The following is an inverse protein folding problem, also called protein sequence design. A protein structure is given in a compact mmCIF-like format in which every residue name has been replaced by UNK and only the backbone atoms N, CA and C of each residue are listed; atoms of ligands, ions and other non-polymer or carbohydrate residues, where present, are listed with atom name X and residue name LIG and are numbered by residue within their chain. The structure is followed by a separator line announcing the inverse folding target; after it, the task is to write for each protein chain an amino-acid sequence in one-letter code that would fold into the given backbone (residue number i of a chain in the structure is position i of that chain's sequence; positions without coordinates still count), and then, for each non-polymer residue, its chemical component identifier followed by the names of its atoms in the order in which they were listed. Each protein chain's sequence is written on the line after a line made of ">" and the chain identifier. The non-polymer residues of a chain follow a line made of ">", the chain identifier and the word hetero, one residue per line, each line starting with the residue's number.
data_IF_344604764534
#
_entry.id   IF_344604764534
#
_cell.length_a   1.000
_cell.length_b   1.000
_cell.length_c   1.000
_cell.angle_alpha   90.00
_cell.angle_beta   90.00
_cell.angle_gamma   90.00
#
_symmetry.space_group_name_H-M   'P 1'
#
loop_
_entity.id
_entity.type
_entity.pdbx_description
1 polymer ?
#
# COMPACT_ATOMS: atom_id res chain seq x y z
N UNK A 1 -47.14 -1.36 -18.51
CA UNK A 1 -46.28 -1.00 -17.86
C UNK A 1 -45.42 -1.99 -17.20
N UNK A 2 -44.11 -2.48 -18.26
CA UNK A 2 -43.06 -3.54 -18.04
C UNK A 2 -42.03 -2.97 -17.14
N UNK A 3 -42.22 -3.42 -16.18
CA UNK A 3 -40.81 -3.23 -15.12
C UNK A 3 -39.80 -3.53 -15.61
N UNK A 4 -38.79 -2.56 -15.90
CA UNK A 4 -37.55 -2.48 -16.13
C UNK A 4 -36.66 -3.37 -14.80
N UNK A 5 -36.10 -3.98 -14.94
CA UNK A 5 -34.98 -5.27 -14.43
C UNK A 5 -34.00 -4.25 -14.20
N UNK A 6 -33.78 -3.16 -13.06
CA UNK A 6 -32.24 -2.75 -12.77
C UNK A 6 -31.77 -3.64 -11.95
N UNK A 7 -31.11 -5.05 -12.71
CA UNK A 7 -29.80 -5.70 -12.53
C UNK A 7 -29.18 -6.10 -12.93
N UNK A 8 -28.31 -5.73 -13.84
CA UNK A 8 -27.19 -6.11 -14.67
C UNK A 8 -26.24 -5.18 -14.83
N UNK A 9 -25.72 -4.49 -13.61
CA UNK A 9 -24.82 -3.54 -13.58
C UNK A 9 -23.45 -4.68 -13.67
N UNK A 10 -22.33 -5.09 -14.58
CA UNK A 10 -21.68 -6.01 -14.36
C UNK A 10 -20.38 -5.25 -13.57
N UNK A 11 -19.93 -4.98 -12.44
CA UNK A 11 -18.96 -4.83 -12.12
C UNK A 11 -17.85 -4.17 -12.68
N UNK A 12 -17.62 -2.80 -13.22
CA UNK A 12 -16.26 -2.68 -13.90
C UNK A 12 -15.29 -2.52 -13.16
N UNK A 13 -15.02 -2.10 -11.99
CA UNK A 13 -13.61 -2.08 -10.66
C UNK A 13 -13.80 -3.04 -10.31
N UNK A 14 -12.59 -3.97 -9.65
CA UNK A 14 -12.49 -4.84 -8.54
C UNK A 14 -13.29 -4.73 -6.90
N UNK A 15 -12.95 -2.92 -6.71
CA UNK A 15 -13.86 -2.17 -5.64
C UNK A 15 -14.71 -2.87 -5.45
N UNK A 16 -15.86 -2.68 -6.85
CA UNK A 16 -17.22 -2.64 -6.97
C UNK A 16 -17.65 -4.09 -6.77
N UNK A 17 -17.04 -5.20 -7.20
CA UNK A 17 -17.07 -6.59 -7.14
C UNK A 17 -17.07 -7.03 -5.46
N UNK A 18 -15.60 -6.46 -4.76
CA UNK A 18 -16.04 -6.55 -3.59
C UNK A 18 -17.03 -6.07 -2.49
N UNK A 19 -17.29 -4.99 -3.03
CA UNK A 19 -18.67 -4.50 -2.39
C UNK A 19 -20.14 -5.12 -2.43
N UNK A 20 -19.91 -5.97 -3.87
CA UNK A 20 -21.16 -6.86 -3.79
C UNK A 20 -20.73 -8.08 -2.94
N UNK A 21 -19.65 -8.26 -2.61
CA UNK A 21 -19.34 -9.57 -1.86
C UNK A 21 -19.57 -9.42 -0.51
N UNK A 22 -18.84 -8.40 0.08
CA UNK A 22 -18.48 -7.95 1.57
C UNK A 22 -19.63 -7.19 1.75
N UNK A 23 -19.90 -6.16 1.18
CA UNK A 23 -21.16 -5.29 1.68
C UNK A 23 -19.75 -3.71 2.47
N UNK A 24 -20.46 -2.87 2.53
CA UNK A 24 -20.08 -1.58 3.39
C UNK A 24 -20.61 -1.35 4.54
N UNK A 25 -19.47 -1.02 5.75
CA UNK A 25 -20.12 -0.77 7.22
C UNK A 25 -19.80 0.93 7.31
N UNK A 26 -20.62 1.30 8.44
CA UNK A 26 -19.61 2.36 9.13
C UNK A 26 -19.45 2.61 10.05
N UNK A 27 -18.97 0.93 11.01
CA UNK A 27 -18.11 0.80 11.95
C UNK A 27 -17.02 1.24 11.68
N UNK A 28 -16.36 2.50 12.63
CA UNK A 28 -14.91 2.84 12.47
C UNK A 28 -14.16 2.07 13.78
N UNK A 29 -14.44 0.74 14.37
CA UNK A 29 -14.09 0.20 15.33
C UNK A 29 -14.09 -1.11 14.56
N UNK A 30 -14.40 -2.03 13.22
CA UNK A 30 -14.08 -2.63 12.50
C UNK A 30 -12.62 -1.82 11.57
N UNK A 31 -11.54 -2.81 11.28
CA UNK A 31 -10.53 -2.75 10.14
C UNK A 31 -11.22 -2.78 8.81
N UNK A 32 -10.70 -1.88 8.36
CA UNK A 32 -11.42 -1.85 6.44
C UNK A 32 -10.27 -1.23 5.72
N UNK A 33 -10.85 -1.19 4.67
CA UNK A 33 -10.48 -0.45 3.33
C UNK A 33 -11.50 1.04 3.27
N UNK A 34 -11.03 2.34 3.25
CA UNK A 34 -11.52 3.18 3.30
C UNK A 34 -11.80 3.52 1.18
N UNK A 35 -12.84 3.13 1.13
CA UNK A 35 -13.02 3.76 -0.49
C UNK A 35 -12.75 4.95 -0.78
N UNK A 36 -12.75 5.42 -2.28
CA UNK A 36 -12.12 6.75 -2.83
C UNK A 36 -13.38 7.79 -2.09
N UNK A 37 -14.33 7.28 -1.88
CA UNK A 37 -15.62 8.59 -1.53
C UNK A 37 -15.82 8.44 -0.07
N UNK A 38 -14.93 7.78 0.61
CA UNK A 38 -14.61 7.76 2.32
C UNK A 38 -15.10 6.62 3.09
N UNK A 39 -16.07 5.75 2.36
CA UNK A 39 -17.15 4.41 2.62
C UNK A 39 -16.00 3.23 3.14
N UNK A 40 -16.59 2.89 4.19
CA UNK A 40 -15.55 1.54 4.91
C UNK A 40 -16.29 0.32 4.24
N UNK A 41 -15.45 -0.19 3.40
CA UNK A 41 -15.46 -1.78 3.20
C UNK A 41 -15.58 -2.96 3.97
N UNK A 42 -16.76 -3.69 4.12
CA UNK A 42 -17.06 -4.35 5.63
C UNK A 42 -16.14 -5.69 5.69
N UNK A 43 -14.93 -6.02 6.33
CA UNK A 43 -14.51 -7.35 6.56
C UNK A 43 -15.08 -8.13 7.87
N UNK A 44 -15.91 -7.56 8.12
CA UNK A 44 -16.60 -8.75 9.11
C UNK A 44 -15.98 -9.04 10.29
N UNK A 45 -14.90 -8.38 10.77
CA UNK A 45 -13.93 -8.96 12.05
C UNK A 45 -14.63 -9.22 13.23
N UNK A 46 -16.06 -8.92 13.55
CA UNK A 46 -16.93 -9.10 14.75
C UNK A 46 -17.16 -10.54 14.20
N UNK A 47 -17.15 -11.29 13.41
CA UNK A 47 -17.64 -12.87 13.23
C UNK A 47 -16.57 -13.78 13.21
N UNK A 48 -16.31 -14.39 14.09
CA UNK A 48 -15.21 -15.49 13.87
C UNK A 48 -14.80 -16.54 13.09
N UNK A 49 -16.40 -16.44 11.79
CA UNK A 49 -16.69 -17.79 10.95
C UNK A 49 -16.51 -16.91 9.54
N UNK A 50 -16.46 -15.83 9.77
CA UNK A 50 -16.43 -14.74 8.09
C UNK A 50 -15.30 -13.80 8.21
N UNK A 51 -14.46 -13.29 9.32
CA UNK A 51 -13.05 -12.82 9.46
C UNK A 51 -12.47 -12.76 8.38
N UNK A 52 -12.53 -11.71 7.29
CA UNK A 52 -11.37 -11.57 6.36
C UNK A 52 -10.59 -10.72 7.31
N UNK A 53 -9.22 -11.02 6.46
CA UNK A 53 -7.79 -9.79 6.85
C UNK A 53 -8.18 -9.06 5.40
N UNK A 54 -7.21 -7.87 5.56
CA UNK A 54 -6.93 -7.46 3.92
C UNK A 54 -6.20 -8.37 2.97
N UNK A 55 -5.33 -9.17 3.20
CA UNK A 55 -4.68 -10.30 2.17
C UNK A 55 -6.34 -10.80 1.75
N UNK A 56 -7.03 -11.49 2.70
CA UNK A 56 -8.43 -11.93 2.54
C UNK A 56 -8.95 -11.88 1.15
N UNK A 57 -9.02 -10.68 1.15
CA UNK A 57 -9.98 -9.68 0.09
C UNK A 57 -9.65 -10.02 -1.24
N UNK A 58 -8.37 -9.86 -1.72
CA UNK A 58 -7.05 -9.99 -2.67
C UNK A 58 -8.22 -11.58 -3.21
N UNK A 59 -8.10 -12.27 -2.59
CA UNK A 59 -8.14 -13.62 -2.95
C UNK A 59 -9.59 -13.99 -3.42
N UNK A 60 -10.63 -12.54 -3.15
CA UNK A 60 -11.73 -12.88 -3.74
C UNK A 60 -12.05 -12.28 -5.07
N UNK A 61 -10.85 -11.76 -5.51
CA UNK A 61 -10.68 -11.35 -6.96
C UNK A 61 -10.66 -12.52 -8.18
N UNK A 62 -11.54 -11.79 -9.51
CA UNK A 62 -11.02 -13.53 -10.39
C UNK A 62 -9.65 -13.28 -10.45
N UNK A 63 -8.39 -12.37 -10.24
CA UNK A 63 -7.15 -12.86 -10.83
C UNK A 63 -6.46 -13.09 -9.93
N UNK A 64 -6.79 -13.41 -8.62
CA UNK A 64 -5.94 -14.24 -7.53
C UNK A 64 -7.10 -15.22 -7.17
N UNK A 65 -8.11 -16.01 -8.15
CA UNK A 65 -8.72 -17.13 -7.56
C UNK A 65 -8.01 -18.41 -8.75
N UNK A 66 -8.09 -19.58 -7.63
CA UNK A 66 -7.16 -20.46 -8.41
C UNK A 66 -5.82 -20.16 -8.37
N UNK A 67 -5.22 -19.05 -8.44
CA UNK A 67 -3.40 -18.58 -8.40
C UNK A 67 -3.05 -19.59 -7.38
N UNK A 68 -1.73 -20.38 -7.39
CA UNK A 68 -1.02 -20.82 -6.60
C UNK A 68 0.32 -20.19 -5.70
N UNK A 69 0.08 -19.04 -5.60
CA UNK A 69 0.94 -18.48 -5.25
C UNK A 69 0.75 -17.41 -4.02
N UNK A 70 1.73 -17.56 -3.12
CA UNK A 70 0.86 -16.66 -1.94
C UNK A 70 0.69 -15.49 -2.34
N UNK A 71 -0.52 -14.53 -1.73
CA UNK A 71 -0.72 -13.17 -1.91
C UNK A 71 0.49 -12.60 -0.84
N UNK A 72 1.14 -11.90 -1.23
CA UNK A 72 1.71 -10.55 -0.32
C UNK A 72 1.61 -9.36 -0.12
N UNK A 73 2.10 -8.98 0.91
CA UNK A 73 1.43 -7.25 0.86
C UNK A 73 2.19 -6.16 -0.22
N UNK A 74 3.12 -6.50 -1.06
CA UNK A 74 2.76 -6.02 -1.93
C UNK A 74 1.75 -6.03 -2.89
N UNK A 75 1.32 -7.06 -3.34
CA UNK A 75 0.03 -7.53 -4.14
C UNK A 75 -1.16 -6.79 -3.52
N UNK A 76 -1.66 -6.58 -2.41
CA UNK A 76 -2.25 -5.25 -1.88
C UNK A 76 -2.00 -4.17 -1.72
N UNK A 77 -0.34 -3.64 -1.49
CA UNK A 77 -0.11 -2.46 -1.92
C UNK A 77 -0.08 -2.11 -3.06
N UNK A 78 0.18 -2.27 -4.40
CA UNK A 78 -0.33 -2.27 -6.07
C UNK A 78 -1.77 -2.48 -5.91
N UNK A 79 -3.09 -2.99 -5.27
CA UNK A 79 -4.11 -3.27 -5.42
C UNK A 79 -4.98 -2.06 -4.85
N UNK A 80 -4.08 -1.17 -3.82
CA UNK A 80 -4.48 -0.66 -3.28
C UNK A 80 -4.09 1.01 -3.94
N UNK A 81 -2.79 0.72 -4.55
CA UNK A 81 -2.74 1.84 -5.72
C UNK A 81 -3.69 2.25 -6.90
N UNK A 82 -3.89 1.08 -7.63
CA UNK A 82 -4.92 1.04 -8.65
C UNK A 82 -6.46 1.33 -8.46
N UNK A 83 -6.59 0.70 -7.29
CA UNK A 83 -8.26 1.08 -6.94
C UNK A 83 -8.34 2.34 -6.05
N UNK A 84 -7.66 3.22 -5.70
CA UNK A 84 -6.91 4.10 -4.74
C UNK A 84 -7.72 3.91 -3.47
N UNK A 85 -7.46 2.73 -2.86
CA UNK A 85 -7.94 2.53 -1.18
C UNK A 85 -7.06 3.08 -0.12
N UNK A 86 -7.60 3.54 0.97
CA UNK A 86 -6.82 3.09 1.92
C UNK A 86 -6.80 2.40 2.90
N UNK A 87 -5.55 1.40 3.35
CA UNK A 87 -5.78 0.31 4.26
C UNK A 87 -6.13 0.89 5.75
N UNK A 88 -6.79 1.05 6.55
CA UNK A 88 -7.24 0.82 7.83
C UNK A 88 -6.82 -0.70 8.98
N UNK A 89 -6.14 -0.30 9.40
CA UNK A 89 -6.11 -1.83 10.57
C UNK A 89 -6.22 -0.48 12.03
N UNK A 90 -6.95 -1.57 12.89
CA UNK A 90 -7.43 -1.28 14.07
C UNK A 90 -6.61 -0.99 14.99
N UNK A 91 -5.78 -2.12 14.59
CA UNK A 91 -4.22 -2.62 15.74
C UNK A 91 -3.73 -1.06 15.91
N UNK A 92 -3.28 -0.09 14.61
CA UNK A 92 -2.78 1.01 15.24
C UNK A 92 -2.41 1.50 13.97
N UNK A 93 -2.82 0.97 12.80
CA UNK A 93 -1.82 1.23 11.59
C UNK A 93 -2.80 1.50 10.29
N UNK A 94 -2.41 2.81 9.58
CA UNK A 94 -2.91 3.32 8.36
C UNK A 94 -2.04 3.49 7.02
N UNK A 95 -2.29 2.57 6.00
CA UNK A 95 -1.35 2.76 5.18
C UNK A 95 -2.08 3.06 3.81
N UNK A 96 -1.07 3.96 3.18
CA UNK A 96 -1.93 4.58 1.72
C UNK A 96 -0.76 4.20 0.63
N UNK A 97 -0.73 4.10 -0.40
CA UNK A 97 -0.18 3.58 -1.62
C UNK A 97 -0.18 4.48 -2.54
N UNK A 98 -1.01 5.90 -2.56
CA UNK A 98 -1.80 6.63 -3.58
C UNK A 98 -2.11 7.95 -2.50
N UNK A 99 -1.88 9.20 -3.24
CA UNK A 99 -2.69 10.40 -2.33
C UNK A 99 -3.71 10.12 -1.94
N UNK A 100 -4.30 9.98 -0.63
CA UNK A 100 -5.94 10.08 -0.12
C UNK A 100 -6.88 11.43 -0.65
N UNK A 101 -7.97 11.17 -1.31
CA UNK A 101 -8.77 11.71 -1.71
C UNK A 101 -9.06 12.73 -0.56
N UNK A 102 -9.60 13.95 -0.61
CA UNK A 102 -10.37 15.00 0.38
C UNK A 102 -11.00 14.25 1.48
N UNK A 103 -12.06 13.30 0.68
CA UNK A 103 -13.24 12.86 1.17
C UNK A 103 -12.58 11.55 2.19
N UNK A 104 -11.66 10.51 1.73
CA UNK A 104 -10.52 9.53 3.08
C UNK A 104 -10.20 10.09 3.82
N UNK A 105 -9.55 11.94 3.35
CA UNK A 105 -8.87 12.47 4.56
C UNK A 105 -9.70 12.95 5.47
N UNK A 106 -10.59 12.99 5.39
CA UNK A 106 -11.76 13.62 6.28
C UNK A 106 -12.13 12.29 7.08
N UNK A 107 -12.30 11.09 6.22
CA UNK A 107 -12.41 9.84 7.30
C UNK A 107 -11.38 9.53 7.95
N UNK A 108 -9.89 9.45 7.56
CA UNK A 108 -9.10 9.60 8.17
C UNK A 108 -9.03 9.96 9.82
N UNK A 109 -9.54 11.15 9.38
CA UNK A 109 -9.49 12.44 10.52
C UNK A 109 -10.10 11.86 11.09
N UNK A 110 -11.54 11.98 11.33
CA UNK A 110 -12.93 11.54 12.29
C UNK A 110 -12.34 10.32 12.81
N UNK A 111 -11.84 9.41 12.15
CA UNK A 111 -11.85 8.26 13.03
C UNK A 111 -9.96 8.12 13.92
N UNK A 112 -9.43 9.35 13.93
CA UNK A 112 -8.21 9.27 14.83
C UNK A 112 -8.21 10.62 15.83
N UNK A 113 -9.18 11.79 15.47
CA UNK A 113 -9.16 12.51 16.31
C UNK A 113 -9.55 12.42 17.99
N UNK A 114 -10.48 11.65 17.75
CA UNK A 114 -10.40 11.34 20.04
C UNK A 114 -9.48 9.76 19.97
N UNK A 115 -9.10 9.35 18.85
CA UNK A 115 -8.39 8.12 19.83
C UNK A 115 -6.84 8.38 20.61
N UNK A 116 -6.41 7.86 21.39
CA UNK A 116 -5.55 8.42 22.49
C UNK A 116 -4.21 7.44 21.85
N UNK A 117 -4.49 6.59 21.40
CA UNK A 117 -3.53 5.27 21.02
C UNK A 117 -2.97 5.72 20.13
N UNK A 118 -1.77 5.53 19.66
CA UNK A 118 -1.28 5.98 18.84
C UNK A 118 -1.24 5.31 17.11
N UNK A 119 -1.67 5.92 16.39
CA UNK A 119 -1.22 5.20 15.03
C UNK A 119 0.13 5.07 14.08
N UNK A 120 0.03 4.71 13.38
CA UNK A 120 1.44 4.26 12.38
C UNK A 120 0.15 4.81 11.17
N UNK A 121 0.90 5.81 10.36
CA UNK A 121 0.67 6.00 9.41
C UNK A 121 1.82 6.28 7.85
N UNK A 122 1.21 4.64 7.48
CA UNK A 122 2.46 4.14 6.58
C UNK A 122 2.29 4.77 5.39
N UNK A 123 3.03 6.10 4.65
CA UNK A 123 3.03 6.41 3.30
C UNK A 123 4.09 5.31 2.45
N UNK A 124 3.76 4.81 1.17
CA UNK A 124 4.26 3.88 0.22
C UNK A 124 3.99 4.21 -1.35
N UNK A 125 5.15 3.98 -2.15
CA UNK A 125 4.41 3.88 -3.88
C UNK A 125 3.67 2.65 -3.54
N UNK A 126 3.38 3.22 -5.07
CA UNK A 126 2.46 1.48 -5.91
C UNK A 126 3.25 0.29 -5.83
N UNK A 127 4.48 0.65 -6.17
CA UNK A 127 5.25 -0.73 -5.73
C UNK A 127 5.86 -1.42 -4.13
N UNK A 128 5.48 -0.56 -3.47
CA UNK A 128 5.44 -1.37 -1.88
C UNK A 128 6.69 -0.39 -1.12
N UNK A 129 7.53 0.37 -1.58
CA UNK A 129 8.60 1.18 -1.04
C UNK A 129 7.95 2.29 -0.40
N UNK A 130 8.72 2.19 0.76
CA UNK A 130 8.15 3.35 1.92
C UNK A 130 8.81 4.67 1.53
N UNK A 131 7.94 6.08 1.22
CA UNK A 131 8.22 6.91 1.41
C UNK A 131 7.98 7.77 2.72
N UNK A 132 7.50 7.78 3.41
CA UNK A 132 7.76 8.31 5.11
C UNK A 132 6.28 7.18 5.39
N UNK A 133 6.69 7.58 7.01
CA UNK A 133 6.27 6.59 8.05
C UNK A 133 6.05 8.14 9.10
N UNK A 134 4.53 7.73 9.52
CA UNK A 134 4.77 8.86 10.73
C UNK A 134 3.98 8.00 12.37
N UNK A 135 3.94 8.31 13.12
CA UNK A 135 2.82 8.05 14.24
C UNK A 135 2.18 9.35 15.21
N UNK A 136 0.93 9.05 15.16
CA UNK A 136 0.36 9.91 15.42
C UNK A 136 -0.87 9.92 16.10
N UNK A 137 -1.02 10.72 17.09
CA UNK A 137 -2.49 10.43 17.96
C UNK A 137 -3.16 11.81 18.32
N UNK A 138 -4.48 11.31 17.67
CA UNK A 138 -5.20 12.74 18.08
C UNK A 138 -4.54 13.61 16.71
N UNK A 139 -4.31 13.45 15.73
CA UNK A 139 -3.69 14.40 14.90
C UNK A 139 -4.59 15.65 14.28
N UNK A 140 -4.49 17.02 13.94
CA UNK A 140 -5.19 17.85 13.43
C UNK A 140 -5.10 17.76 11.90
N UNK A 141 -6.19 18.19 11.49
CA UNK A 141 -6.22 18.06 9.54
C UNK A 141 -5.12 18.68 8.77
N UNK A 142 -4.54 19.18 9.32
CA UNK A 142 -3.17 20.39 9.12
C UNK A 142 -1.79 19.17 8.87
N UNK A 143 -1.61 18.75 9.55
CA UNK A 143 -0.97 17.41 10.54
C UNK A 143 -0.82 16.39 9.55
N UNK A 144 -1.97 15.58 9.41
CA UNK A 144 -2.21 14.68 8.78
C UNK A 144 -2.15 15.36 6.49
N UNK A 145 -2.98 16.45 6.12
CA UNK A 145 -2.31 17.10 5.15
C UNK A 145 -0.60 17.09 5.05
N UNK A 146 -0.12 17.49 5.81
CA UNK A 146 1.71 17.52 5.53
C UNK A 146 2.04 15.97 5.27
N UNK A 147 1.96 15.11 6.22
CA UNK A 147 2.01 13.84 5.95
C UNK A 147 1.74 13.49 4.65
N UNK A 148 0.74 13.68 4.24
CA UNK A 148 0.40 13.16 2.81
C UNK A 148 0.91 14.08 1.50
N UNK A 149 1.80 15.34 2.25
CA UNK A 149 2.22 15.81 1.09
C UNK A 149 3.55 15.37 0.36
N UNK A 150 4.47 14.24 1.10
CA UNK A 150 5.08 13.47 0.78
C UNK A 150 5.23 13.20 -0.76
N UNK A 151 3.26 12.70 -1.43
CA UNK A 151 2.90 12.16 -2.63
C UNK A 151 3.29 13.29 -3.09
N UNK A 152 3.38 14.79 -3.38
CA UNK A 152 3.93 15.73 -3.84
C UNK A 152 5.56 16.22 -4.28
N UNK A 153 6.30 15.09 -3.13
CA UNK A 153 7.73 15.35 -3.72
C UNK A 153 8.17 14.55 -4.65
N UNK A 154 9.38 15.16 -5.60
CA UNK A 154 9.35 14.58 -6.87
C UNK A 154 10.17 13.75 -6.48
N UNK A 155 11.24 13.54 -5.66
CA UNK A 155 12.27 12.34 -5.24
C UNK A 155 12.52 12.56 -3.74
N UNK A 156 12.23 11.43 -3.32
CA UNK A 156 12.37 11.04 -1.98
C UNK A 156 14.28 10.66 -2.14
N UNK A 157 15.05 11.24 -1.05
CA UNK A 157 16.58 10.53 -0.81
C UNK A 157 16.87 9.62 0.79
N UNK A 158 15.49 9.49 1.39
CA UNK A 158 15.82 8.98 2.81
C UNK A 158 14.71 7.31 2.53
N UNK A 159 15.38 6.51 1.70
CA UNK A 159 14.41 5.10 1.68
C UNK A 159 15.74 4.09 3.01
N UNK A 160 14.33 3.57 3.58
CA UNK A 160 14.91 2.62 4.71
C UNK A 160 15.96 1.26 3.61
N UNK A 161 17.23 1.49 5.09
CA UNK A 161 18.11 0.37 4.54
C UNK A 161 17.36 -1.44 4.86
N UNK A 162 16.82 -1.17 5.86
CA UNK A 162 15.55 -2.40 6.26
C UNK A 162 14.92 -2.86 5.19
N UNK A 163 14.46 -1.91 4.19
CA UNK A 163 13.76 -2.70 2.59
C UNK A 163 14.61 -3.37 1.72
N UNK A 164 15.89 -2.99 1.70
CA UNK A 164 16.56 -3.12 0.78
C UNK A 164 17.84 -4.01 0.94
N UNK A 165 18.40 -4.85 0.43
CA UNK A 165 19.81 -5.60 0.60
C UNK A 165 20.71 -5.67 -0.99
N UNK A 166 21.39 -5.86 -0.96
CA UNK A 166 22.82 -5.73 -1.61
C UNK A 166 22.90 -6.80 -2.02
N UNK A 167 22.73 -8.19 -3.21
CA UNK A 167 23.27 -9.27 -3.63
C UNK A 167 24.46 -9.07 -4.84
N UNK A 168 25.55 -9.87 -4.73
CA UNK A 168 26.31 -9.55 -5.73
C UNK A 168 26.35 -10.92 -6.14
N UNK A 169 26.50 -10.97 -7.95
CA UNK A 169 26.88 -12.33 -8.68
C UNK A 169 28.49 -11.63 -9.21
N UNK A 170 29.31 -12.43 -10.40
CA UNK A 170 30.49 -12.35 -10.65
C UNK A 170 29.91 -11.14 -11.76
N UNK A 171 29.10 -10.86 -11.92
CA UNK A 171 29.33 -9.58 -13.34
C UNK A 171 28.31 -7.77 -12.50
N UNK A 172 27.38 -8.25 -11.28
CA UNK A 172 26.51 -7.56 -11.60
C UNK A 172 25.84 -7.16 -9.90
N UNK A 173 26.38 -6.03 -9.00
CA UNK A 173 25.49 -5.72 -8.19
C UNK A 173 23.67 -5.84 -8.47
N UNK A 174 23.19 -6.44 -7.09
CA UNK A 174 21.78 -6.32 -7.20
C UNK A 174 21.29 -6.01 -6.05
N UNK A 175 20.49 -4.94 -6.58
CA UNK A 175 19.28 -4.14 -5.25
C UNK A 175 17.99 -5.70 -4.90
N UNK A 176 17.88 -5.72 -4.19
CA UNK A 176 17.18 -6.71 -3.76
C UNK A 176 15.88 -5.84 -2.64
N UNK A 177 14.62 -5.88 -3.22
CA UNK A 177 13.66 -5.27 -2.41
C UNK A 177 13.08 -6.64 -1.70
N UNK A 178 13.29 -6.92 -0.51
CA UNK A 178 13.22 -7.49 0.62
C UNK A 178 11.58 -8.06 0.95
N UNK A 179 10.48 -6.86 0.64
CA UNK A 179 9.41 -6.86 0.83
C UNK A 179 8.67 -8.23 -0.02
N UNK A 180 9.50 -8.13 -1.31
CA UNK A 180 8.73 -8.94 -2.25
C UNK A 180 9.72 -10.09 -2.88
N UNK A 181 10.85 -9.83 -1.77
CA UNK A 181 12.09 -10.75 -1.84
C UNK A 181 12.81 -10.62 -3.83
N UNK A 182 12.38 -9.50 -4.51
CA UNK A 182 12.95 -8.97 -5.82
C UNK A 182 13.63 -8.16 -6.39
N UNK A 183 14.68 -8.77 -6.62
CA UNK A 183 15.84 -8.24 -7.60
C UNK A 183 15.03 -6.63 -8.47
N UNK A 184 15.22 -5.62 -7.88
CA UNK A 184 14.55 -4.40 -8.58
C UNK A 184 15.40 -3.13 -9.34
N UNK A 185 17.19 -3.62 -8.78
CA UNK A 185 18.00 -2.92 -9.41
C UNK A 185 18.97 -3.73 -10.24
N UNK A 186 19.93 -3.36 -11.00
CA UNK A 186 21.26 -4.30 -11.72
C UNK A 186 21.87 -3.23 -11.75
N UNK A 187 23.67 -3.39 -11.57
CA UNK A 187 24.26 -2.74 -11.82
C UNK A 187 25.47 -3.45 -12.20
N UNK A 188 25.86 -3.07 -13.35
CA UNK A 188 27.20 -4.07 -14.17
C UNK A 188 28.64 -3.65 -13.41
N UNK A 189 29.05 -4.43 -13.27
CA UNK A 189 30.95 -4.01 -12.63
C UNK A 189 31.49 -3.68 -13.57
N UNK A 190 31.70 -4.45 -14.29
CA UNK A 190 32.83 -3.47 -15.79
C UNK A 190 32.02 -2.15 -16.34
N UNK A 191 31.15 -2.30 -16.96
CA UNK A 191 30.69 -0.97 -17.30
C UNK A 191 29.63 -0.03 -16.58
N UNK A 192 29.49 -0.16 -15.37
CA UNK A 192 28.90 0.78 -14.40
C UNK A 192 27.38 1.17 -14.57
N UNK A 193 26.77 0.71 -15.71
CA UNK A 193 25.70 0.87 -16.50
C UNK A 193 24.60 0.70 -14.78
N UNK A 194 23.57 1.32 -14.47
CA UNK A 194 22.28 0.88 -14.06
C UNK A 194 21.04 0.81 -14.58
N UNK A 195 20.16 -0.42 -14.36
CA UNK A 195 19.32 -0.60 -14.45
C UNK A 195 18.28 -0.86 -13.28
N UNK A 196 16.68 0.16 -13.47
CA UNK A 196 15.99 0.41 -12.16
C UNK A 196 14.88 -0.13 -12.96
N UNK A 197 14.13 -0.98 -11.82
CA UNK A 197 12.94 -1.08 -12.21
C UNK A 197 11.67 -0.22 -12.27
N UNK A 198 10.92 0.11 -13.12
CA UNK A 198 10.14 1.93 -12.91
C UNK A 198 9.85 2.39 -11.65
N UNK A 199 9.23 1.43 -10.89
CA UNK A 199 8.56 1.99 -9.31
C UNK A 199 9.77 1.52 -8.35
N UNK A 200 11.09 1.69 -8.56
CA UNK A 200 12.11 1.55 -7.92
C UNK A 200 13.28 2.85 -8.38
N UNK A 201 12.85 3.48 -9.46
CA UNK A 201 13.91 4.50 -9.77
C UNK A 201 14.85 5.31 -8.97
N UNK A 202 13.92 5.72 -7.76
CA UNK A 202 14.18 6.18 -6.62
C UNK A 202 15.19 6.33 -5.99
N UNK A 203 15.21 4.62 -5.60
CA UNK A 203 16.10 4.05 -5.09
C UNK A 203 17.62 4.08 -5.50
N UNK A 204 17.75 4.30 -6.89
CA UNK A 204 19.03 4.60 -7.34
C UNK A 204 20.27 5.07 -6.62
N UNK A 205 19.95 6.44 -5.52
CA UNK A 205 20.75 7.05 -4.69
C UNK A 205 21.40 6.02 -3.36
N UNK A 206 20.37 5.26 -2.92
CA UNK A 206 20.66 4.33 -2.27
C UNK A 206 21.08 2.78 -2.23
N UNK A 207 21.17 2.26 -4.13
CA UNK A 207 21.39 1.20 -4.69
C UNK A 207 22.87 1.90 -4.57
N UNK A 208 23.52 3.23 -5.05
CA UNK A 208 25.01 3.75 -5.57
C UNK A 208 25.37 3.50 -4.04
N UNK A 209 24.82 4.10 -2.95
CA UNK A 209 25.48 4.10 -1.59
C UNK A 209 25.62 2.66 -1.14
N UNK A 210 24.81 1.95 -0.92
CA UNK A 210 25.00 0.54 -0.95
C UNK A 210 26.26 0.08 -1.50
N UNK A 211 26.28 -0.12 -3.14
CA UNK A 211 27.92 -0.86 -3.49
C UNK A 211 28.90 0.24 -3.23
N UNK A 212 29.04 1.14 -2.47
CA UNK A 212 30.17 2.27 -2.11
C UNK A 212 30.47 1.86 -0.80
N UNK A 213 29.28 1.34 0.36
CA UNK A 213 29.57 0.65 1.61
C UNK A 213 30.08 -0.83 1.25
N UNK A 214 29.42 -1.49 0.59
CA UNK A 214 30.06 -3.00 0.09
C UNK A 214 31.36 -3.22 -0.40
N UNK A 215 31.81 -2.34 -0.86
CA UNK A 215 33.22 -1.98 -1.51
C UNK A 215 34.02 -2.07 -0.95
N UNK A 216 34.34 -1.22 0.51
CA UNK A 216 35.26 -0.56 1.75
C UNK A 216 34.98 -2.26 2.56
N UNK A 217 35.33 -2.95 2.39
CA UNK A 217 35.37 -4.68 3.20
C UNK A 217 36.27 -5.55 2.59
#
# INVERSE_FOLDING_TARGET
>A
MEAINEHTNVPVSDTDKLIEVLGLTNDIHEAGYILPDGRLLHLDRSNCFKRKNHLDVLKLLPDFLGQEHSIIDTDMIAFMAKEQLVRFCIDGRIHTAVKPSSIQLRKIYTTLAYRSNPFEVIVSNAAGMTLSQHTVSGPTMGALVNIFKTYDIKVHDNFSTDEFCLEEDETHFKLIFRPAMKAVGQCNKKSQMIKMDEGFKEATSLFMSLIKQGVQD
#
